data_IF_328162112510
#
_entry.id   IF_328162112510
#
_cell.length_a   1.000
_cell.length_b   1.000
_cell.length_c   1.000
_cell.angle_alpha   90.00
_cell.angle_beta   90.00
_cell.angle_gamma   90.00
#
_symmetry.space_group_name_H-M   'P 1'
#
loop_
_entity.id
_entity.type
_entity.pdbx_description
1 polymer ?
#
# COMPACT_ATOMS: atom_id res chain seq x y z
N UNK A 1 -24.46 11.51 -18.15
CA UNK A 1 -24.58 12.17 -17.09
C UNK A 1 -22.31 12.71 -16.89
N UNK A 2 -21.85 13.26 -15.85
CA UNK A 2 -20.67 14.12 -15.93
C UNK A 2 -20.17 13.16 -14.58
N UNK A 3 -19.38 12.81 -14.81
CA UNK A 3 -18.74 11.77 -13.23
C UNK A 3 -17.86 13.22 -12.29
N UNK A 4 -17.94 13.29 -10.69
CA UNK A 4 -17.95 13.75 -9.70
C UNK A 4 -16.65 14.07 -9.62
N UNK A 5 -15.73 15.13 -9.40
CA UNK A 5 -14.38 15.54 -9.16
C UNK A 5 -14.15 15.54 -7.92
N UNK A 6 -13.92 14.21 -7.75
CA UNK A 6 -13.30 13.46 -6.71
C UNK A 6 -11.72 13.92 -6.39
N UNK A 7 -10.75 13.91 -7.32
CA UNK A 7 -9.48 13.78 -7.81
C UNK A 7 -8.55 14.36 -6.88
N UNK A 8 -8.83 16.19 -6.46
CA UNK A 8 -7.91 16.65 -5.56
C UNK A 8 -7.91 16.35 -4.42
N UNK A 9 -9.14 15.92 -3.91
CA UNK A 9 -8.94 15.63 -2.45
C UNK A 9 -8.36 14.59 -1.69
N UNK A 10 -7.89 13.75 -2.92
CA UNK A 10 -6.99 12.41 -2.73
C UNK A 10 -5.42 12.78 -2.30
N UNK A 11 -5.12 13.94 -3.73
CA UNK A 11 -3.34 14.09 -3.05
C UNK A 11 -3.00 15.04 -2.01
N UNK A 12 -3.52 16.04 -0.99
CA UNK A 12 -3.68 16.32 0.02
C UNK A 12 -4.12 15.37 0.79
N UNK A 13 -4.83 14.72 1.14
CA UNK A 13 -5.03 13.33 2.36
C UNK A 13 -3.78 12.23 2.45
N UNK A 14 -3.40 11.96 1.03
CA UNK A 14 -1.41 11.25 1.02
C UNK A 14 -0.76 12.53 2.03
N UNK A 15 -0.84 13.56 1.75
CA UNK A 15 0.45 14.21 2.81
C UNK A 15 0.36 14.44 4.11
N UNK A 16 -1.04 14.72 4.14
CA UNK A 16 -0.86 14.74 5.70
C UNK A 16 -0.57 13.52 6.42
N UNK A 17 -0.99 12.34 5.93
CA UNK A 17 -0.91 10.86 5.90
C UNK A 17 0.75 10.59 6.77
N UNK A 18 1.34 11.08 5.65
CA UNK A 18 3.02 10.88 5.90
C UNK A 18 3.34 11.34 6.89
N UNK A 19 3.07 12.44 7.10
CA UNK A 19 3.57 13.34 8.54
C UNK A 19 2.92 12.62 9.90
N UNK A 20 1.63 12.07 9.83
CA UNK A 20 1.22 11.73 11.15
C UNK A 20 1.96 10.10 11.57
N UNK A 21 2.22 9.17 10.47
CA UNK A 21 3.13 8.13 10.65
C UNK A 21 4.24 8.38 10.63
N UNK A 22 4.91 9.21 10.77
CA UNK A 22 6.63 9.42 11.29
C UNK A 22 6.35 9.80 12.83
N UNK A 23 5.42 10.56 13.30
CA UNK A 23 4.73 10.29 14.79
C UNK A 23 4.45 9.25 15.70
N UNK A 24 3.48 8.14 14.92
CA UNK A 24 3.19 7.14 15.58
C UNK A 24 5.02 5.90 15.72
N UNK A 25 5.77 6.35 14.54
CA UNK A 25 7.57 5.59 14.74
C UNK A 25 7.98 5.78 16.08
N UNK A 26 8.00 7.46 16.25
CA UNK A 26 8.46 7.74 17.73
C UNK A 26 8.15 7.05 18.86
N UNK A 27 6.92 6.69 18.79
CA UNK A 27 6.04 6.01 19.93
C UNK A 27 6.18 4.80 20.10
N UNK A 28 6.55 3.94 18.98
CA UNK A 28 6.72 2.65 19.06
C UNK A 28 8.16 1.92 19.77
N UNK A 29 8.97 2.91 19.41
CA UNK A 29 10.49 2.62 19.27
C UNK A 29 11.28 2.70 21.12
N UNK A 30 9.98 3.88 22.24
CA UNK A 30 10.44 3.68 23.67
C UNK A 30 9.66 2.87 24.39
N UNK A 31 9.38 1.57 23.91
CA UNK A 31 8.96 0.55 24.58
C UNK A 31 7.87 1.01 26.18
N UNK A 32 7.13 1.55 26.04
CA UNK A 32 6.12 1.82 27.06
C UNK A 32 5.25 1.57 26.60
N UNK A 33 4.67 0.99 27.85
CA UNK A 33 2.93 0.64 27.93
C UNK A 33 1.68 1.75 27.86
N UNK A 34 0.93 2.00 27.26
CA UNK A 34 0.19 2.74 26.77
C UNK A 34 -1.53 2.40 26.67
N UNK A 35 -2.26 2.67 28.38
CA UNK A 35 -3.41 3.08 27.77
C UNK A 35 -4.02 4.52 27.89
N UNK A 36 -4.62 4.52 26.38
CA UNK A 36 -4.87 6.04 25.98
C UNK A 36 -6.12 6.67 26.78
N UNK A 37 -6.09 7.64 26.95
CA UNK A 37 -6.89 8.92 27.35
C UNK A 37 -6.20 10.09 26.69
N UNK A 38 -6.75 10.89 25.89
CA UNK A 38 -6.19 11.92 24.86
C UNK A 38 -5.76 13.33 26.14
N UNK A 39 -4.90 13.82 26.20
CA UNK A 39 -4.45 14.86 26.90
C UNK A 39 -4.27 16.62 26.12
N UNK A 40 -4.73 17.44 26.85
CA UNK A 40 -4.76 18.38 25.81
C UNK A 40 -3.96 19.13 25.61
N UNK A 41 -2.75 18.84 25.65
CA UNK A 41 -0.86 18.81 24.96
C UNK A 41 -1.67 18.12 23.85
N UNK A 42 -1.77 16.95 23.59
CA UNK A 42 -2.16 16.99 22.30
C UNK A 42 -3.09 17.37 21.43
N UNK A 43 -4.35 18.13 21.95
CA UNK A 43 -4.93 19.36 21.26
C UNK A 43 -4.42 20.50 21.24
N UNK A 44 -3.41 21.12 21.16
CA UNK A 44 -2.79 21.92 21.64
C UNK A 44 -1.97 21.97 20.51
N UNK A 45 -0.70 20.90 20.34
CA UNK A 45 -0.47 20.43 19.29
C UNK A 45 -0.97 20.54 17.83
N UNK A 46 -1.92 19.70 17.90
CA UNK A 46 -3.13 19.88 16.69
C UNK A 46 -3.30 21.05 16.15
N UNK A 47 -3.81 21.97 16.97
CA UNK A 47 -4.04 23.11 16.45
C UNK A 47 -3.36 24.04 15.97
N UNK A 48 -1.98 24.37 16.72
CA UNK A 48 -0.97 24.63 16.26
C UNK A 48 -0.56 24.12 14.75
N UNK A 49 -0.48 22.83 14.29
CA UNK A 49 -0.15 22.28 13.23
C UNK A 49 -1.30 22.34 12.12
N UNK A 50 -2.57 22.87 11.99
CA UNK A 50 -3.31 23.08 11.57
C UNK A 50 -3.50 24.79 11.34
N UNK A 51 -2.80 25.61 12.18
CA UNK A 51 -2.64 26.82 11.53
C UNK A 51 -1.48 26.99 10.90
N UNK A 52 -0.55 26.09 10.52
CA UNK A 52 0.48 25.80 10.03
C UNK A 52 0.10 25.25 8.30
N UNK A 53 -0.67 24.55 8.73
CA UNK A 53 -1.36 23.97 7.24
C UNK A 53 -2.06 24.70 6.45
N UNK A 54 -2.95 25.73 7.25
CA UNK A 54 -3.77 26.99 6.54
C UNK A 54 -2.55 27.83 6.53
N UNK A 55 -1.29 28.46 6.85
CA UNK A 55 -0.79 28.69 6.29
C UNK A 55 0.63 28.86 4.91
N UNK A 56 -0.25 26.86 4.61
CA UNK A 56 0.65 26.28 3.31
C UNK A 56 -0.41 25.92 2.62
N UNK A 57 -1.47 26.16 2.75
CA UNK A 57 -2.43 26.04 1.53
C UNK A 57 -2.67 27.03 0.65
N UNK A 58 -2.10 28.32 1.10
CA UNK A 58 -2.02 29.48 0.47
C UNK A 58 -1.19 29.13 -0.95
N UNK A 59 -0.45 28.19 -1.16
CA UNK A 59 0.23 27.95 -2.24
C UNK A 59 -1.13 26.68 -3.43
N UNK A 60 -1.77 26.44 -2.43
CA UNK A 60 -2.67 25.81 -3.50
C UNK A 60 -4.13 27.04 -3.77
N UNK A 61 -4.10 28.23 -3.12
CA UNK A 61 -4.61 29.41 -3.68
C UNK A 61 -3.64 29.87 -4.60
N UNK A 62 -2.03 30.03 -4.78
CA UNK A 62 -1.42 30.23 -6.19
C UNK A 62 -1.65 29.28 -6.92
N UNK A 63 -2.32 27.96 -7.11
CA UNK A 63 -2.05 26.98 -7.82
C UNK A 63 -3.69 27.19 -8.60
N UNK A 64 -4.63 27.75 -7.84
CA UNK A 64 -6.08 28.18 -8.29
C UNK A 64 -5.71 29.06 -9.03
N UNK A 65 -5.15 30.29 -8.71
CA UNK A 65 -4.36 31.42 -10.20
C UNK A 65 -3.94 30.70 -10.79
N UNK A 66 -2.56 30.19 -10.67
CA UNK A 66 -2.61 29.32 -12.50
C UNK A 66 -3.56 28.76 -12.84
N UNK A 67 -4.56 28.01 -12.67
CA UNK A 67 -5.75 27.06 -13.22
C UNK A 67 -6.27 28.44 -13.67
N UNK A 68 -6.94 29.91 -13.13
CA UNK A 68 -7.44 31.06 -13.27
C UNK A 68 -6.95 31.68 -14.99
N UNK A 69 -5.53 31.73 -14.79
CA UNK A 69 -4.72 32.36 -15.83
C UNK A 69 -4.42 31.54 -16.64
N UNK A 70 -4.66 30.05 -16.90
CA UNK A 70 -4.72 28.73 -17.91
C UNK A 70 -6.03 29.12 -18.52
N UNK A 71 -7.38 29.25 -17.67
CA UNK A 71 -8.45 29.48 -18.62
C UNK A 71 -8.58 30.91 -19.16
N UNK A 72 -7.75 31.81 -18.39
CA UNK A 72 -7.82 32.90 -19.48
C UNK A 72 -6.96 33.25 -20.93
N UNK A 73 -5.81 31.98 -20.31
CA UNK A 73 -4.76 32.12 -21.70
C UNK A 73 -5.16 30.48 -22.91
N UNK A 74 -6.60 30.31 -22.43
CA UNK A 74 -6.87 29.45 -23.37
C UNK A 74 -7.85 30.11 -24.69
N UNK A 75 -7.52 31.42 -24.50
CA UNK A 75 -8.86 32.49 -25.83
C UNK A 75 -7.46 32.95 -26.70
N UNK A 76 -6.56 32.28 -26.39
CA UNK A 76 -5.05 32.75 -27.47
C UNK A 76 -4.37 31.82 -27.77
N UNK A 77 -4.71 30.74 -28.72
CA UNK A 77 -4.18 29.37 -29.20
C UNK A 77 -2.97 28.88 -29.58
N UNK A 78 -1.80 29.60 -29.00
CA UNK A 78 -0.56 29.02 -29.38
C UNK A 78 0.41 28.82 -28.25
N UNK A 79 0.45 29.99 -27.76
CA UNK A 79 1.68 30.17 -26.71
C UNK A 79 1.28 29.66 -25.55
N UNK A 80 -0.34 29.64 -25.10
CA UNK A 80 -0.88 28.94 -24.02
C UNK A 80 -0.74 27.16 -23.78
N UNK A 81 -0.70 26.64 -25.01
CA UNK A 81 -0.53 25.70 -25.29
C UNK A 81 0.79 24.98 -25.02
N UNK A 82 2.09 25.62 -25.05
CA UNK A 82 3.36 25.28 -25.00
C UNK A 82 3.55 25.53 -23.23
N UNK A 83 2.62 26.56 -22.88
CA UNK A 83 2.58 26.86 -21.20
C UNK A 83 1.99 25.87 -20.54
N UNK A 84 1.05 25.49 -20.89
CA UNK A 84 0.31 24.34 -20.41
C UNK A 84 1.47 22.67 -19.97
N UNK A 85 1.93 22.70 -21.31
CA UNK A 85 2.52 21.22 -21.36
C UNK A 85 3.97 21.62 -20.22
N UNK A 86 4.34 22.77 -20.36
CA UNK A 86 5.64 22.84 -19.33
C UNK A 86 5.42 23.23 -17.87
N UNK A 87 3.99 23.37 -17.80
CA UNK A 87 3.14 23.06 -16.14
C UNK A 87 2.92 21.80 -16.16
N UNK A 88 2.60 21.09 -16.95
CA UNK A 88 1.77 19.86 -16.52
C UNK A 88 3.23 18.79 -16.38
N UNK A 89 4.63 19.03 -17.11
CA UNK A 89 5.38 18.04 -17.08
C UNK A 89 6.21 18.41 -15.98
N UNK A 90 5.95 20.17 -15.34
CA UNK A 90 7.01 20.43 -13.93
C UNK A 90 6.04 19.26 -12.59
N UNK A 91 4.35 19.67 -12.69
CA UNK A 91 3.71 18.82 -12.02
C UNK A 91 4.54 16.96 -11.92
N UNK A 92 4.58 16.91 -13.30
CA UNK A 92 4.44 15.53 -13.32
C UNK A 92 5.54 14.80 -12.70
N UNK A 93 7.17 15.75 -13.03
CA UNK A 93 8.35 15.35 -12.57
C UNK A 93 8.37 15.57 -11.14
N UNK A 94 7.77 16.71 -10.17
CA UNK A 94 7.74 17.14 -8.90
C UNK A 94 7.45 15.62 -8.03
N UNK A 95 5.89 15.13 -8.59
CA UNK A 95 5.11 14.15 -8.34
C UNK A 95 6.08 13.19 -8.36
N UNK A 96 6.54 12.50 -9.54
CA UNK A 96 7.19 11.50 -9.61
C UNK A 96 8.84 11.70 -8.31
N UNK A 97 9.29 12.48 -7.98
CA UNK A 97 10.38 12.88 -7.22
C UNK A 97 9.60 12.42 -6.18
N UNK A 98 8.42 12.88 -5.32
CA UNK A 98 8.10 12.34 -3.88
C UNK A 98 7.67 10.98 -4.26
N UNK A 99 7.16 10.11 -5.22
CA UNK A 99 7.02 9.16 -5.03
C UNK A 99 8.22 8.44 -4.70
N UNK A 100 8.94 8.57 -5.26
CA UNK A 100 10.91 8.17 -5.58
C UNK A 100 11.15 7.85 -4.12
N UNK A 101 10.69 9.55 -3.31
CA UNK A 101 11.15 9.08 -2.08
C UNK A 101 10.72 8.48 -1.05
N UNK A 102 9.26 8.29 -1.44
CA UNK A 102 8.61 7.61 -0.87
C UNK A 102 9.03 6.04 -0.91
N UNK A 103 9.03 5.40 -1.92
CA UNK A 103 9.54 4.53 -2.09
C UNK A 103 10.97 3.81 -1.53
N UNK A 104 11.89 5.09 -1.33
CA UNK A 104 13.42 4.67 -0.75
C UNK A 104 13.41 5.07 0.76
N UNK A 105 12.74 5.47 0.86
CA UNK A 105 12.34 5.26 2.76
C UNK A 105 11.81 4.07 3.17
N UNK A 106 10.58 3.51 2.76
CA UNK A 106 10.15 2.12 2.82
C UNK A 106 11.50 1.18 2.51
N UNK A 107 11.58 1.64 1.47
CA UNK A 107 12.95 0.20 0.78
C UNK A 107 14.52 0.53 1.64
N UNK A 108 14.99 1.58 2.51
CA UNK A 108 16.01 1.71 3.38
C UNK A 108 14.87 1.08 4.62
N UNK A 109 14.15 1.24 4.85
CA UNK A 109 13.45 0.41 6.02
C UNK A 109 13.76 -1.00 5.70
N UNK A 110 13.29 -1.46 4.91
CA UNK A 110 12.74 -3.17 4.65
C UNK A 110 14.70 -4.04 4.60
N UNK A 111 15.63 -2.59 4.97
CA UNK A 111 17.13 -3.45 5.00
C UNK A 111 17.70 -4.29 6.43
N UNK A 112 16.42 -4.52 7.02
CA UNK A 112 17.01 -5.36 8.45
C UNK A 112 16.09 -6.78 8.33
N UNK A 113 16.98 -7.81 8.91
CA UNK A 113 16.61 -8.96 9.20
C UNK A 113 14.65 -9.64 8.99
N UNK A 114 13.80 -8.33 8.93
CA UNK A 114 12.95 -9.14 8.91
C UNK A 114 12.25 -9.66 8.25
N UNK A 115 11.36 -10.62 8.21
CA UNK A 115 10.73 -11.09 7.66
C UNK A 115 9.14 -10.51 7.34
N UNK A 116 8.75 -9.56 7.48
CA UNK A 116 7.87 -8.92 7.15
C UNK A 116 8.22 -6.97 6.87
N UNK A 117 7.00 -6.54 6.25
CA UNK A 117 7.16 -5.18 5.48
C UNK A 117 6.13 -4.64 5.36
N UNK A 118 6.07 -3.70 6.58
CA UNK A 118 5.00 -2.28 6.14
C UNK A 118 5.38 -1.59 4.97
N UNK A 119 4.61 -1.69 3.73
CA UNK A 119 4.74 -0.54 2.61
C UNK A 119 3.90 0.35 2.40
N UNK A 120 3.89 1.56 1.58
CA UNK A 120 3.38 2.55 1.32
C UNK A 120 2.57 2.03 0.13
N UNK A 121 2.91 1.15 -1.27
CA UNK A 121 2.55 1.07 -2.36
C UNK A 121 2.51 -0.50 -2.46
N UNK A 122 1.67 -0.64 -2.93
CA UNK A 122 1.58 -2.32 -3.43
C UNK A 122 2.78 -2.91 -4.22
N UNK A 123 3.09 -2.17 -4.67
CA UNK A 123 4.42 -2.74 -6.39
C UNK A 123 5.28 -2.83 -5.47
N UNK A 124 5.68 -2.42 -4.20
CA UNK A 124 6.63 -2.38 -3.07
C UNK A 124 6.89 -3.82 -3.00
N UNK A 125 5.74 -4.53 -2.53
CA UNK A 125 5.70 -6.17 -2.59
C UNK A 125 6.95 -6.93 -3.10
N UNK A 126 6.80 -6.68 -4.70
CA UNK A 126 7.89 -7.24 -5.51
C UNK A 126 8.93 -6.98 -5.14
N UNK A 127 9.87 -5.95 -5.03
CA UNK A 127 11.18 -5.49 -4.21
C UNK A 127 11.09 -6.87 -3.02
N UNK A 128 10.30 -6.26 -2.18
CA UNK A 128 10.25 -7.41 -0.77
C UNK A 128 10.63 -8.75 -1.29
N UNK A 129 9.79 -9.77 -1.98
CA UNK A 129 9.84 -10.99 -2.28
C UNK A 129 11.23 -10.70 -3.08
N UNK A 130 11.11 -10.24 -3.94
CA UNK A 130 12.83 -10.20 -4.75
C UNK A 130 13.89 -10.06 -4.03
N UNK A 131 14.12 -9.09 -3.11
CA UNK A 131 15.18 -9.37 -1.90
C UNK A 131 15.25 -10.69 -1.29
N UNK A 132 14.07 -11.19 -0.71
CA UNK A 132 14.13 -12.13 -0.07
C UNK A 132 14.35 -13.50 -0.23
N UNK A 133 14.37 -13.66 -1.80
CA UNK A 133 14.89 -14.97 -3.02
C UNK A 133 16.02 -14.54 -3.36
N UNK A 134 17.00 -13.39 -3.36
CA UNK A 134 18.49 -12.71 -3.55
C UNK A 134 18.91 -13.52 -2.38
N UNK A 135 18.33 -13.12 -1.02
CA UNK A 135 18.93 -13.83 0.04
C UNK A 135 18.81 -15.28 0.56
N UNK A 136 18.42 -15.83 -0.34
CA UNK A 136 17.93 -17.34 -0.06
C UNK A 136 16.71 -17.94 0.59
N UNK A 137 16.04 -16.70 1.80
CA UNK A 137 15.09 -17.10 2.63
C UNK A 137 13.77 -17.58 2.18
N UNK A 138 13.52 -17.25 0.46
CA UNK A 138 12.58 -17.96 -0.30
C UNK A 138 13.19 -18.75 -1.11
N UNK A 139 12.59 -19.87 -1.78
CA UNK A 139 13.16 -20.52 -2.89
C UNK A 139 12.27 -19.91 -4.08
N UNK A 140 12.21 -20.34 -5.16
CA UNK A 140 11.63 -20.30 -6.93
C UNK A 140 10.83 -21.65 -6.64
N UNK A 141 9.71 -21.02 -7.24
CA UNK A 141 8.28 -22.38 -6.71
C UNK A 141 7.35 -21.84 -5.77
N UNK A 142 7.76 -20.81 -4.94
CA UNK A 142 7.10 -20.39 -4.15
C UNK A 142 5.08 -19.99 -3.81
N UNK A 143 4.20 -19.74 -3.26
CA UNK A 143 2.88 -19.87 -3.15
C UNK A 143 2.49 -18.91 -2.97
N UNK A 144 1.87 -17.96 -3.07
CA UNK A 144 1.82 -16.58 -3.18
C UNK A 144 0.00 -16.48 -2.31
N UNK A 145 -0.47 -16.11 -1.33
CA UNK A 145 -1.13 -16.15 -0.30
C UNK A 145 -1.87 -14.26 -0.62
N UNK A 146 -2.37 -13.67 -1.41
CA UNK A 146 -2.70 -12.58 -1.85
C UNK A 146 -4.20 -12.04 -1.11
N UNK A 147 -4.37 -11.35 -0.16
CA UNK A 147 -5.23 -10.42 0.21
C UNK A 147 -5.59 -9.31 0.04
N UNK A 148 -6.79 -9.16 -0.54
CA UNK A 148 -7.03 -8.15 -1.80
C UNK A 148 -8.49 -7.16 -1.83
N UNK A 149 -8.91 -6.48 -2.32
CA UNK A 149 -9.99 -6.12 -2.93
C UNK A 149 -9.92 -6.77 -4.23
N UNK A 150 -8.52 -5.87 -5.24
CA UNK A 150 -8.61 -6.05 -6.82
C UNK A 150 -7.65 -7.65 -7.20
N UNK A 151 -7.95 -7.55 -8.46
CA UNK A 151 -6.85 -8.48 -8.72
C UNK A 151 -5.87 -8.20 -9.83
N UNK A 152 -4.62 -8.08 -8.86
CA UNK A 152 -3.41 -7.18 -9.28
C UNK A 152 -2.19 -8.11 -9.66
N UNK A 153 -2.75 -8.94 -10.66
CA UNK A 153 -2.08 -10.14 -11.64
C UNK A 153 -2.44 -9.66 -13.29
N UNK A 154 -2.84 -8.13 -13.93
CA UNK A 154 -2.57 -7.93 -14.96
C UNK A 154 -1.55 -8.53 -15.75
N UNK A 155 -1.65 -8.59 -17.15
CA UNK A 155 -0.37 -9.08 -17.83
C UNK A 155 0.86 -7.59 -18.13
N UNK A 156 1.68 -8.26 -17.25
CA UNK A 156 2.76 -7.26 -17.28
C UNK A 156 3.88 -7.36 -18.27
N UNK A 157 4.72 -6.52 -18.71
CA UNK A 157 5.75 -6.58 -20.18
C UNK A 157 6.38 -7.83 -19.17
N UNK A 158 7.37 -8.70 -20.14
CA UNK A 158 8.76 -9.45 -19.95
C UNK A 158 9.43 -8.02 -19.32
N UNK A 159 9.67 -8.70 -17.90
CA UNK A 159 11.22 -8.28 -16.99
C UNK A 159 12.28 -8.71 -17.33
N UNK A 160 13.41 -8.36 -17.51
CA UNK A 160 14.83 -8.84 -17.43
C UNK A 160 15.44 -9.93 -16.33
N UNK A 161 16.19 -10.68 -16.25
CA UNK A 161 16.14 -11.30 -15.03
C UNK A 161 16.58 -10.23 -14.06
N UNK A 162 16.14 -10.82 -12.71
CA UNK A 162 16.73 -10.13 -11.69
C UNK A 162 17.80 -10.70 -11.03
N UNK A 163 18.90 -9.90 -10.87
CA UNK A 163 20.04 -10.36 -9.70
C UNK A 163 20.82 -9.73 -9.19
N UNK A 164 20.26 -8.30 -8.50
CA UNK A 164 20.41 -7.84 -7.81
C UNK A 164 19.69 -6.69 -7.16
N UNK A 165 19.82 -6.27 -5.69
CA UNK A 165 18.53 -5.44 -5.19
C UNK A 165 18.57 -4.30 -5.98
N UNK A 166 19.26 -3.63 -6.45
CA UNK A 166 19.64 -2.56 -7.53
C UNK A 166 18.36 -2.32 -8.59
N UNK A 167 18.64 -3.76 -9.14
CA UNK A 167 17.65 -4.14 -10.55
C UNK A 167 15.75 -4.47 -9.70
N UNK A 168 15.81 -5.44 -8.49
CA UNK A 168 15.10 -5.71 -8.07
C UNK A 168 14.06 -4.20 -7.49
N UNK A 169 14.81 -3.14 -7.35
CA UNK A 169 14.05 -1.89 -6.78
C UNK A 169 13.85 -1.68 -8.18
N UNK A 170 14.41 -1.08 -9.41
CA UNK A 170 14.31 -0.26 -10.76
C UNK A 170 13.09 -0.89 -10.91
N UNK A 171 12.95 -2.70 -11.06
CA UNK A 171 12.08 -3.25 -11.87
C UNK A 171 10.66 -2.89 -11.05
N UNK A 172 10.70 -3.03 -9.10
CA UNK A 172 9.59 -2.84 -8.56
C UNK A 172 8.71 -1.31 -8.95
N UNK A 173 9.97 -0.30 -9.51
CA UNK A 173 9.38 1.22 -9.54
C UNK A 173 9.02 1.10 -11.04
N UNK A 174 9.43 0.24 -11.60
CA UNK A 174 8.47 0.35 -13.20
C UNK A 174 7.37 -0.43 -13.47
N UNK A 175 6.83 -1.15 -12.25
CA UNK A 175 5.62 -2.00 -12.49
C UNK A 175 4.11 -0.83 -12.32
N UNK A 176 3.20 -1.79 -12.27
CA UNK A 176 1.70 -0.49 -11.80
C UNK A 176 1.49 -1.29 -10.46
N UNK A 177 0.75 -1.03 -10.15
CA UNK A 177 -0.29 -1.27 -9.11
C UNK A 177 -1.17 -2.92 -9.31
N UNK A 178 -1.45 -2.87 -10.53
CA UNK A 178 -2.43 -3.99 -11.41
C UNK A 178 -1.49 -5.46 -11.76
N UNK A 179 -0.47 -5.20 -11.46
CA UNK A 179 0.79 -6.28 -12.86
C UNK A 179 1.44 -6.54 -11.73
N UNK A 180 2.39 -6.10 -10.27
CA UNK A 180 3.75 -6.21 -9.86
C UNK A 180 3.33 -8.23 -9.39
N UNK A 181 2.54 -8.83 -9.34
CA UNK A 181 2.67 -9.97 -9.29
C UNK A 181 2.53 -10.87 -10.68
N UNK A 182 2.73 -10.79 -11.70
CA UNK A 182 2.81 -11.65 -13.05
C UNK A 182 3.83 -11.35 -13.46
N UNK A 183 5.22 -10.75 -13.52
CA UNK A 183 6.44 -11.01 -13.63
C UNK A 183 7.15 -11.91 -13.20
N UNK A 184 6.64 -12.40 -11.78
CA UNK A 184 6.78 -13.53 -10.77
C UNK A 184 6.09 -14.84 -11.03
N UNK A 185 5.18 -14.67 -11.17
CA UNK A 185 4.65 -15.87 -12.18
C UNK A 185 5.05 -16.72 -13.73
N UNK A 186 5.31 -15.17 -14.46
CA UNK A 186 5.67 -15.56 -15.77
C UNK A 186 7.51 -16.36 -15.66
N UNK A 187 8.23 -15.84 -14.46
CA UNK A 187 9.50 -16.17 -14.32
C UNK A 187 9.61 -17.32 -13.39
N UNK A 188 8.42 -18.10 -12.90
CA UNK A 188 8.26 -19.45 -11.95
C UNK A 188 9.12 -18.86 -10.36
N UNK A 189 9.32 -18.00 -10.08
CA UNK A 189 9.26 -17.38 -8.94
C UNK A 189 8.24 -17.65 -8.32
N UNK A 190 7.04 -17.55 -8.56
CA UNK A 190 5.86 -17.83 -7.52
C UNK A 190 5.53 -18.84 -8.71
N UNK A 191 4.98 -20.32 -8.27
CA UNK A 191 4.20 -21.32 -9.12
C UNK A 191 3.01 -21.09 -8.63
N UNK A 192 2.31 -20.60 -7.57
CA UNK A 192 1.46 -20.97 -7.37
C UNK A 192 0.88 -19.21 -6.72
N UNK A 193 -0.63 -19.17 -7.11
CA UNK A 193 -1.43 -17.88 -6.90
C UNK A 193 -2.48 -18.02 -6.16
N UNK A 194 -2.57 -18.11 -4.75
CA UNK A 194 -4.19 -17.65 -4.10
C UNK A 194 -4.52 -16.04 -3.67
N UNK A 195 -5.84 -15.88 -4.56
CA UNK A 195 -6.45 -14.79 -4.35
C UNK A 195 -7.78 -14.65 -3.07
N UNK A 196 -7.78 -14.03 -1.90
CA UNK A 196 -8.15 -13.74 -1.02
C UNK A 196 -8.93 -12.60 -1.22
N UNK A 197 -10.09 -12.72 -1.43
CA UNK A 197 -11.42 -11.19 -1.69
C UNK A 197 -11.90 -11.19 -0.42
N UNK A 198 -12.24 -9.57 -0.42
CA UNK A 198 -13.19 -9.43 1.08
C UNK A 198 -14.71 -10.16 0.62
N UNK A 199 -14.94 -10.24 2.17
CA UNK A 199 -16.55 -10.95 2.57
C UNK A 199 -17.62 -9.85 1.97
N UNK A 200 -17.27 -8.82 1.79
CA UNK A 200 -18.75 -7.74 1.24
C UNK A 200 -18.38 -7.49 -0.43
N UNK A 201 -17.36 -8.29 -1.10
CA UNK A 201 -17.56 -8.64 -2.66
C UNK A 201 -18.16 -10.32 -2.97
N UNK A 202 -18.89 -10.69 -1.60
CA UNK A 202 -19.30 -12.03 -2.29
C UNK A 202 -20.54 -12.15 -2.84
N UNK A 203 -21.54 -10.74 -2.91
CA UNK A 203 -22.25 -10.17 -3.84
C UNK A 203 -21.82 -10.95 -5.23
N UNK A 204 -20.45 -10.92 -5.93
CA UNK A 204 -19.97 -11.35 -6.98
C UNK A 204 -19.59 -12.48 -6.89
N UNK A 205 -20.08 -13.78 -5.99
CA UNK A 205 -20.06 -15.22 -6.06
C UNK A 205 -18.64 -15.82 -5.59
N UNK A 206 -18.03 -15.12 -5.47
CA UNK A 206 -16.39 -15.23 -4.88
C UNK A 206 -16.49 -15.53 -3.27
N UNK A 207 -16.36 -16.74 -2.49
CA UNK A 207 -16.78 -17.15 -1.14
C UNK A 207 -15.18 -16.80 -0.09
N UNK A 208 -15.13 -15.73 0.01
CA UNK A 208 -14.44 -14.98 1.35
C UNK A 208 -14.24 -16.41 2.07
N UNK A 209 -12.61 -16.13 2.44
CA UNK A 209 -11.90 -17.18 3.12
C UNK A 209 -11.33 -18.47 2.64
N UNK A 210 -12.33 -19.52 1.57
CA UNK A 210 -11.71 -20.63 1.29
C UNK A 210 -10.00 -20.68 0.49
N UNK A 211 -8.91 -20.42 1.68
CA UNK A 211 -7.75 -21.10 1.01
C UNK A 211 -8.09 -22.73 0.38
N UNK A 212 -7.29 -23.22 -0.79
CA UNK A 212 -6.90 -24.42 -0.86
C UNK A 212 -6.86 -25.04 0.01
N UNK A 213 -6.63 -26.30 0.17
CA UNK A 213 -6.29 -27.28 0.56
C UNK A 213 -4.72 -27.65 0.82
N UNK A 214 -4.57 -28.44 2.09
CA UNK A 214 -3.16 -27.93 2.77
C UNK A 214 -1.78 -28.89 1.73
N UNK A 215 -2.41 -29.55 0.83
CA UNK A 215 -1.85 -30.56 -0.34
C UNK A 215 -1.58 -29.21 -1.00
N UNK A 216 -2.02 -27.95 -1.39
CA UNK A 216 -1.97 -27.06 -2.60
C UNK A 216 -0.67 -26.38 -1.85
N UNK A 217 -0.07 -26.31 -0.54
CA UNK A 217 0.60 -25.47 -0.35
C UNK A 217 2.01 -26.40 0.36
N UNK A 218 2.13 -27.91 -0.04
CA UNK A 218 3.03 -29.08 0.56
C UNK A 218 4.44 -28.84 -0.22
N UNK A 219 5.24 -28.71 0.47
CA UNK A 219 6.69 -28.54 0.28
C UNK A 219 7.12 -27.30 -0.52
N UNK A 220 6.01 -26.22 -0.10
CA UNK A 220 6.51 -24.88 -0.94
C UNK A 220 6.93 -23.96 0.55
N UNK A 221 7.56 -22.64 0.34
CA UNK A 221 7.77 -21.50 0.56
C UNK A 221 6.34 -20.58 0.34
N UNK A 222 5.65 -20.34 1.57
CA UNK A 222 4.81 -19.69 1.47
C UNK A 222 5.00 -18.06 1.62
N UNK A 223 4.26 -17.16 0.71
CA UNK A 223 4.49 -15.48 0.81
C UNK A 223 3.10 -15.12 1.22
N UNK A 224 2.94 -14.32 2.24
CA UNK A 224 1.51 -13.40 2.48
C UNK A 224 1.72 -11.91 2.22
N UNK A 225 0.88 -11.67 1.16
CA UNK A 225 0.58 -10.25 0.74
C UNK A 225 -0.75 -9.66 1.46
N UNK A 226 -0.86 -8.57 1.80
CA UNK A 226 -1.87 -7.84 2.65
C UNK A 226 -1.96 -6.42 1.90
N UNK A 227 -2.99 -6.71 0.90
CA UNK A 227 -3.06 -4.83 0.98
C UNK A 227 -3.98 -4.62 1.38
N UNK A 228 -4.68 -3.10 2.31
CA UNK A 228 -5.45 -2.62 3.64
C UNK A 228 -6.24 -2.57 2.59
N UNK A 229 -6.28 -2.09 1.29
CA UNK A 229 -7.61 -1.68 0.66
C UNK A 229 -9.00 -2.83 0.27
N UNK A 230 -8.44 -4.29 1.46
CA UNK A 230 -9.12 -5.35 1.55
C UNK A 230 -10.07 -4.69 2.50
N UNK A 231 -9.82 -4.02 3.54
CA UNK A 231 -10.51 -3.33 4.91
C UNK A 231 -11.18 -2.43 4.62
N UNK A 232 -11.06 -1.41 3.53
CA UNK A 232 -11.41 -0.40 3.22
C UNK A 232 -11.47 0.30 1.60
N UNK A 233 -11.90 0.19 1.02
CA UNK A 233 -11.92 0.46 -0.73
C UNK A 233 -12.57 1.65 -1.25
N UNK A 234 -11.95 2.92 -1.71
CA UNK A 234 -12.60 4.31 -2.22
C UNK A 234 -13.54 3.61 -3.34
N UNK A 235 -13.47 2.41 -4.00
CA UNK A 235 -13.96 2.52 -5.63
C UNK A 235 -15.14 1.52 -5.30
N UNK A 236 -16.08 1.73 -6.10
CA UNK A 236 -17.67 0.67 -6.27
C UNK A 236 -17.16 -0.25 -6.28
N UNK A 237 -17.56 -1.06 -4.91
CA UNK A 237 -18.84 -0.58 -3.94
C UNK A 237 -17.64 -0.16 -2.71
N UNK A 238 -17.88 1.13 -2.68
CA UNK A 238 -17.37 1.81 -1.47
C UNK A 238 -17.63 1.07 -0.34
N UNK A 239 -16.33 0.53 0.15
CA UNK A 239 -16.05 -0.10 1.93
C UNK A 239 -15.48 0.50 2.97
N UNK A 240 -15.50 0.81 4.11
CA UNK A 240 -14.38 1.31 4.81
C UNK A 240 -15.29 0.19 6.08
N UNK A 241 -13.95 -0.40 6.79
CA UNK A 241 -14.15 -1.48 7.55
C UNK A 241 -14.15 -0.82 8.99
N UNK A 242 -15.04 -1.47 9.68
CA UNK A 242 -14.91 -0.63 11.01
C UNK A 242 -13.89 -1.56 11.88
N UNK A 243 -13.71 -1.03 13.37
CA UNK A 243 -12.48 -1.82 13.88
C UNK A 243 -13.02 -2.99 14.09
N UNK A 244 -14.32 -3.32 14.52
CA UNK A 244 -14.98 -4.81 14.62
C UNK A 244 -14.72 -5.58 13.59
N UNK A 245 -15.03 -5.28 12.05
CA UNK A 245 -14.48 -5.42 11.14
C UNK A 245 -13.28 -6.65 10.97
N UNK A 246 -12.37 -5.47 10.97
CA UNK A 246 -11.02 -5.48 10.79
C UNK A 246 -10.29 -6.46 11.61
N UNK A 247 -11.27 -6.76 12.58
CA UNK A 247 -10.76 -8.03 14.23
C UNK A 247 -10.93 -8.95 13.60
N UNK A 248 -12.67 -9.13 13.17
CA UNK A 248 -13.21 -10.15 12.90
C UNK A 248 -12.20 -10.93 11.45
N UNK A 249 -12.26 -10.39 10.25
CA UNK A 249 -11.31 -10.75 9.09
C UNK A 249 -9.94 -10.96 9.45
N UNK A 250 -8.96 -10.19 10.42
CA UNK A 250 -7.41 -10.67 10.90
C UNK A 250 -8.19 -11.82 11.48
N UNK A 251 -8.56 -12.21 12.57
CA UNK A 251 -8.89 -13.40 13.03
C UNK A 251 -8.96 -14.75 11.86
N UNK A 252 -9.85 -14.31 11.04
CA UNK A 252 -10.73 -15.81 10.34
C UNK A 252 -9.11 -15.34 9.05
N UNK A 253 -8.23 -14.41 8.94
CA UNK A 253 -7.28 -14.68 8.03
C UNK A 253 -6.27 -15.66 9.44
N UNK A 254 -5.90 -15.36 10.45
CA UNK A 254 -5.31 -16.38 11.12
C UNK A 254 -5.89 -17.65 11.37
N UNK A 255 -6.89 -17.42 11.88
CA UNK A 255 -7.55 -18.90 11.94
C UNK A 255 -7.60 -19.82 10.66
N UNK A 256 -7.72 -19.34 8.97
CA UNK A 256 -7.18 -20.10 8.31
C UNK A 256 -5.72 -20.65 7.94
N UNK A 257 -4.74 -19.94 8.30
CA UNK A 257 -3.08 -19.95 8.25
C UNK A 257 -3.22 -21.21 9.27
N UNK A 258 -3.51 -21.54 10.54
CA UNK A 258 -3.41 -21.90 11.43
C UNK A 258 -3.94 -23.61 11.05
N UNK A 259 -5.12 -23.68 10.56
CA UNK A 259 -5.76 -24.37 10.39
C UNK A 259 -5.13 -25.31 9.00
N UNK A 260 -4.50 -24.59 8.39
CA UNK A 260 -3.53 -25.39 6.97
C UNK A 260 -1.96 -25.72 7.75
N UNK A 261 -1.63 -25.00 9.22
CA UNK A 261 -0.43 -25.28 9.35
C UNK A 261 0.97 -24.37 8.58
N UNK A 262 0.09 -23.35 8.06
CA UNK A 262 0.93 -22.55 7.24
C UNK A 262 1.80 -21.51 7.71
N UNK A 263 2.99 -21.28 7.84
CA UNK A 263 3.73 -20.24 8.69
C UNK A 263 5.06 -19.63 7.30
N UNK A 264 4.13 -17.98 6.95
CA UNK A 264 4.67 -17.26 5.81
C UNK A 264 6.00 -17.23 6.15
N UNK A 265 6.94 -17.47 5.27
CA UNK A 265 8.08 -16.86 5.13
C UNK A 265 8.57 -15.36 5.42
N UNK A 266 7.61 -14.66 4.21
CA UNK A 266 7.37 -13.38 4.14
C UNK A 266 6.23 -12.92 4.26
N UNK A 267 5.68 -11.59 5.12
CA UNK A 267 4.89 -11.01 5.10
C UNK A 267 4.94 -9.41 4.50
N UNK A 268 3.70 -9.48 3.55
CA UNK A 268 4.02 -8.05 3.15
C UNK A 268 2.65 -6.98 3.39
N UNK A 269 2.54 -6.04 3.81
CA UNK A 269 1.09 -5.18 4.04
C UNK A 269 1.56 -3.64 3.48
N UNK A 270 0.45 -3.61 2.40
CA UNK A 270 0.64 -2.49 1.82
C UNK A 270 -0.41 -1.64 2.34
N UNK A 271 -0.49 -0.34 2.05
CA UNK A 271 -1.57 0.90 2.34
C UNK A 271 -2.06 1.06 0.85
N UNK A 272 -1.95 1.22 -0.10
CA UNK A 272 -2.32 1.17 -1.60
C UNK A 272 -2.96 2.65 -1.49
N UNK A 273 -2.62 3.71 -1.33
CA UNK A 273 -3.29 4.85 -0.61
C UNK A 273 -4.19 5.60 -1.87
N UNK A 274 -4.12 4.77 -3.44
CA UNK A 274 -4.95 4.63 -4.26
C UNK A 274 -6.55 4.68 -3.88
N UNK A 275 -6.60 3.82 -2.98
CA UNK A 275 -7.30 2.41 -2.90
C UNK A 275 -7.73 2.32 -1.62
N UNK A 276 -6.93 2.66 -0.54
CA UNK A 276 -7.47 2.52 1.13
C UNK A 276 -7.84 3.88 1.71
N UNK A 277 -9.13 4.15 2.42
CA UNK A 277 -9.38 4.84 3.18
C UNK A 277 -8.18 5.14 4.81
N UNK A 278 -7.62 6.79 4.23
CA UNK A 278 -6.47 6.59 5.44
C UNK A 278 -6.20 6.45 6.70
N UNK A 279 -7.53 6.75 7.11
CA UNK A 279 -7.42 6.88 8.96
C UNK A 279 -7.48 5.48 9.07
N UNK A 280 -7.86 4.48 8.42
CA UNK A 280 -8.18 3.13 8.87
C UNK A 280 -6.66 2.12 8.81
N UNK A 281 -5.55 3.15 7.76
CA UNK A 281 -4.29 1.85 8.11
C UNK A 281 -3.38 2.50 9.01
N UNK A 282 -3.11 2.42 9.77
CA UNK A 282 -2.41 2.58 11.01
C UNK A 282 -3.22 1.27 12.00
N UNK A 283 -4.79 1.75 12.15
CA UNK A 283 -5.21 0.65 13.04
C UNK A 283 -5.22 -0.67 12.37
N UNK A 284 -5.58 -0.83 11.34
CA UNK A 284 -5.87 -1.97 10.54
C UNK A 284 -4.17 -2.86 10.42
N UNK A 285 -2.91 -2.02 10.28
CA UNK A 285 -2.06 -2.93 10.46
C UNK A 285 -1.17 -2.88 11.55
N UNK A 286 -1.85 -2.47 12.65
CA UNK A 286 -1.45 -2.79 13.88
C UNK A 286 -2.29 -3.84 14.63
N UNK A 287 -3.46 -3.58 14.10
CA UNK A 287 -4.16 -4.85 14.57
C UNK A 287 -3.73 -6.13 13.64
N UNK A 288 -3.21 -6.58 12.58
CA UNK A 288 -2.91 -7.36 11.68
C UNK A 288 -1.70 -7.82 12.22
N UNK A 289 -0.77 -6.97 12.35
CA UNK A 289 0.59 -7.18 13.26
C UNK A 289 0.50 -8.22 14.36
N UNK A 290 -0.03 -7.44 15.51
CA UNK A 290 -0.44 -8.11 16.81
C UNK A 290 -0.91 -9.18 17.16
N UNK A 291 -1.62 -9.43 15.71
CA UNK A 291 -2.67 -10.93 15.69
C UNK A 291 -1.97 -12.02 15.29
N UNK A 292 -0.85 -11.62 14.54
CA UNK A 292 -0.27 -12.34 13.24
C UNK A 292 0.99 -12.99 14.42
N UNK A 293 1.51 -11.53 15.01
CA UNK A 293 2.59 -12.25 16.15
C UNK A 293 1.95 -13.33 17.43
N UNK A 294 0.83 -12.50 17.82
CA UNK A 294 0.29 -13.44 18.78
C UNK A 294 -0.03 -15.22 18.33
N UNK A 295 -0.10 -15.28 17.12
CA UNK A 295 -0.23 -16.74 16.40
C UNK A 295 0.74 -17.36 15.57
N UNK A 296 1.70 -16.71 15.99
CA UNK A 296 3.02 -17.37 16.05
C UNK A 296 3.57 -17.40 14.51
N UNK A 297 3.26 -16.60 13.67
CA UNK A 297 3.40 -16.43 12.02
C UNK A 297 4.89 -15.74 12.26
N UNK A 298 5.41 -15.11 12.65
CA UNK A 298 6.73 -14.43 12.84
C UNK A 298 6.95 -14.40 14.24
N UNK A 299 8.68 -14.41 14.55
CA UNK A 299 9.40 -13.74 16.11
C UNK A 299 10.00 -12.66 15.97
#
# INVERSE_FOLDING_TARGET
MPKPSGQTTRQTMEKEYLSLRLLGHELFETGQDISIDFDEAYLKTRIERMKFIAEKLTLYSEAKDIVAQLSEASQSKSSALKSIKGIADEIEARYKKVTDLINLEDIHRMQNQQQYYLMTFHTLSYFAWRKEQLRGTIAKGCTLIHVDAHPDDMPAGKLAPCTSLAQAKEQALSLWIDNFIHPLIRDRSIAKKCWVTPFWLEEFGTKAWELPGKEWFAGKDVLLSIDLDYFSCVEEPYHAATPNEIEAETKNLVKELQKRMLSPKVITIAASPDYTVVDDLPYASVKLLKALKKAGMWD
#
